data_IF_788969957262
#
_entry.id   IF_788969957262
#
_cell.length_a   1.000
_cell.length_b   1.000
_cell.length_c   1.000
_cell.angle_alpha   90.00
_cell.angle_beta   90.00
_cell.angle_gamma   90.00
#
_symmetry.space_group_name_H-M   'P 1'
#
loop_
_entity.id
_entity.type
_entity.pdbx_description
1 polymer ?
#
# COMPACT_ATOMS: atom_id res chain seq x y z
N UNK A 1 -3.28 -10.79 9.14
CA UNK A 1 -3.00 -9.42 8.67
C UNK A 1 -4.08 -8.88 9.05
N UNK A 2 -3.64 -7.35 9.99
CA UNK A 2 -4.02 -6.42 10.27
C UNK A 2 -5.51 -6.02 9.69
N UNK A 3 -5.68 -5.55 8.61
CA UNK A 3 -6.70 -4.93 7.94
C UNK A 3 -7.78 -6.18 8.32
N UNK A 4 -7.65 -7.17 7.71
CA UNK A 4 -8.78 -7.92 8.14
C UNK A 4 -8.98 -8.14 9.51
N UNK A 5 -8.80 -8.42 10.51
CA UNK A 5 -8.89 -7.81 11.69
C UNK A 5 -9.96 -6.91 12.21
N UNK A 6 -9.85 -5.96 11.65
CA UNK A 6 -10.88 -4.50 11.19
C UNK A 6 -11.91 -4.77 10.02
N UNK A 7 -12.27 -5.81 9.53
CA UNK A 7 -13.10 -6.02 8.42
C UNK A 7 -12.79 -5.76 7.72
N UNK A 8 -11.61 -4.96 6.91
CA UNK A 8 -11.33 -4.28 5.56
C UNK A 8 -11.11 -5.69 4.82
N UNK A 9 -11.54 -5.45 3.67
CA UNK A 9 -11.29 -6.20 2.30
C UNK A 9 -10.18 -6.01 1.78
N UNK A 10 -9.35 -6.94 1.50
CA UNK A 10 -7.64 -5.82 1.46
C UNK A 10 -7.36 -7.09 0.34
N UNK A 11 -7.04 -6.67 -0.93
CA UNK A 11 -6.50 -6.98 -1.84
C UNK A 11 -5.00 -7.37 -1.70
N UNK A 12 -3.85 -8.01 -2.20
CA UNK A 12 -3.22 -8.56 -2.45
C UNK A 12 -2.16 -8.57 -3.55
N UNK A 13 -1.06 -7.88 -4.13
CA UNK A 13 -0.53 -7.65 -5.45
C UNK A 13 -1.22 -7.21 -6.31
N UNK A 14 -1.64 -6.43 -5.81
CA UNK A 14 -2.83 -5.67 -7.40
C UNK A 14 -2.02 -5.09 -8.53
N UNK A 15 -2.01 -5.51 -9.46
CA UNK A 15 -1.06 -4.96 -10.47
C UNK A 15 -2.00 -3.40 -10.73
N UNK A 16 -1.05 -2.46 -10.98
CA UNK A 16 -1.18 -1.07 -12.23
C UNK A 16 0.04 -1.42 -13.11
N UNK A 17 -0.77 -0.35 -14.34
CA UNK A 17 0.02 -0.51 -15.12
C UNK A 17 0.96 0.87 -15.02
N UNK A 18 2.70 0.24 -15.44
CA UNK A 18 3.70 1.17 -15.37
C UNK A 18 3.84 2.28 -16.45
N UNK A 19 5.09 3.06 -16.27
CA UNK A 19 5.44 3.39 -17.17
C UNK A 19 6.17 2.58 -18.49
N UNK A 20 6.21 3.06 -19.55
CA UNK A 20 6.48 2.18 -20.60
C UNK A 20 6.56 0.85 -20.88
N UNK A 21 5.00 0.74 -20.59
CA UNK A 21 4.15 -0.91 -20.49
C UNK A 21 4.85 -1.56 -19.43
N UNK A 22 5.42 -1.04 -18.73
CA UNK A 22 5.75 -1.58 -17.54
C UNK A 22 4.53 -2.12 -16.45
N UNK A 23 4.81 -2.69 -14.94
CA UNK A 23 3.40 -3.11 -14.49
C UNK A 23 3.97 -2.97 -13.03
N UNK A 24 3.50 -2.37 -12.16
CA UNK A 24 4.21 -2.77 -10.69
C UNK A 24 2.79 -3.43 -10.07
N UNK A 25 2.86 -3.98 -8.78
CA UNK A 25 2.16 -4.11 -8.12
C UNK A 25 2.27 -3.81 -6.79
N UNK A 26 1.22 -3.63 -5.87
CA UNK A 26 0.70 -3.15 -5.08
C UNK A 26 0.79 -3.56 -3.66
N UNK A 27 1.47 -4.13 -3.27
CA UNK A 27 1.63 -4.68 -1.59
C UNK A 27 0.17 -5.08 -0.96
N UNK A 28 -0.91 -3.70 -0.77
CA UNK A 28 -1.94 -3.79 -0.58
C UNK A 28 -2.71 -2.69 -1.12
N UNK A 29 -4.39 -2.54 -1.35
CA UNK A 29 -5.20 -2.61 -1.73
C UNK A 29 -6.21 -2.73 -0.92
N UNK A 30 -6.52 -1.86 -0.33
CA UNK A 30 -7.61 -1.37 0.41
C UNK A 30 -8.95 -0.40 -0.49
N UNK A 31 -9.51 -1.08 -0.94
CA UNK A 31 -10.67 -0.39 -1.86
C UNK A 31 -12.04 0.50 -0.80
N UNK A 32 -12.32 -0.11 -0.05
CA UNK A 32 -13.18 0.61 1.03
C UNK A 32 -12.70 2.25 1.80
N UNK A 33 -11.78 2.17 1.74
CA UNK A 33 -10.64 3.29 2.27
C UNK A 33 -10.54 4.05 1.12
N UNK A 34 -10.13 3.45 0.04
CA UNK A 34 -9.48 4.34 -1.54
C UNK A 34 -8.09 4.32 -1.22
N UNK A 35 -7.45 3.20 -0.64
CA UNK A 35 -5.79 2.92 -0.05
C UNK A 35 -4.84 2.14 -0.75
N UNK A 36 -4.03 2.61 -0.96
CA UNK A 36 -3.54 1.64 -0.75
C UNK A 36 -2.17 1.63 -0.23
N UNK A 37 -1.15 0.44 0.23
CA UNK A 37 -0.03 0.37 1.44
C UNK A 37 0.82 -0.19 1.00
N UNK A 38 2.34 -0.10 1.42
CA UNK A 38 3.18 -0.60 1.57
C UNK A 38 3.58 -1.54 3.43
N UNK A 39 4.09 -2.63 2.93
CA UNK A 39 4.83 -2.53 4.47
C UNK A 39 6.49 -2.76 4.62
N UNK A 40 6.75 -1.51 4.92
CA UNK A 40 8.19 -0.90 4.80
C UNK A 40 9.11 -1.79 5.53
N UNK A 41 9.98 -2.40 5.99
CA UNK A 41 10.90 -2.65 6.52
C UNK A 41 12.32 -1.91 6.24
N UNK A 42 12.68 -1.01 7.66
CA UNK A 42 13.89 -0.44 7.49
C UNK A 42 14.82 -1.39 6.88
N UNK A 43 15.16 -2.55 6.90
CA UNK A 43 16.51 -2.97 6.67
C UNK A 43 16.75 -3.09 4.83
N UNK A 44 15.59 -2.68 4.14
CA UNK A 44 16.15 -2.76 2.95
C UNK A 44 16.40 -1.12 2.61
N UNK A 45 16.70 -0.57 3.18
CA UNK A 45 17.71 0.65 3.26
C UNK A 45 18.95 0.57 4.52
N UNK A 46 19.15 -0.26 5.28
CA UNK A 46 20.14 0.04 5.98
C UNK A 46 21.09 -0.94 5.98
N UNK A 47 20.61 -2.30 5.60
CA UNK A 47 21.72 -3.88 5.07
C UNK A 47 21.86 -3.96 2.90
N UNK A 48 22.76 -3.91 2.98
CA UNK A 48 23.11 -4.09 1.73
C UNK A 48 22.82 -5.69 1.13
N UNK A 49 22.34 -6.26 1.54
CA UNK A 49 22.24 -8.07 1.37
C UNK A 49 20.58 -7.52 1.26
N UNK A 50 20.12 -6.62 1.26
CA UNK A 50 18.77 -6.56 0.99
C UNK A 50 18.33 -5.64 -0.38
N UNK A 51 19.66 -4.67 -1.21
CA UNK A 51 19.30 -3.71 -2.05
C UNK A 51 19.66 -4.41 -2.91
N UNK A 52 20.11 -5.69 -3.67
CA UNK A 52 20.42 -6.38 -4.74
C UNK A 52 21.13 -5.58 -5.55
N UNK A 53 22.62 -4.96 -5.34
CA UNK A 53 23.26 -4.47 -5.86
C UNK A 53 22.94 -2.41 -5.78
N UNK A 54 21.87 -2.11 -5.45
CA UNK A 54 21.38 -0.73 -4.89
C UNK A 54 22.13 -0.20 -4.42
N UNK A 55 22.36 1.24 -4.49
CA UNK A 55 22.29 2.26 -2.89
C UNK A 55 20.86 2.27 -2.68
N UNK A 56 21.03 3.30 -1.06
CA UNK A 56 19.50 3.26 -0.70
C UNK A 56 18.93 4.44 -1.23
N UNK A 57 19.38 5.60 -1.75
CA UNK A 57 19.20 6.53 -2.35
C UNK A 57 18.60 6.17 -3.93
N UNK A 58 19.19 5.16 -4.59
CA UNK A 58 18.06 4.93 -5.59
C UNK A 58 17.02 3.60 -5.41
N UNK A 59 17.00 3.61 -4.33
CA UNK A 59 15.84 2.20 -3.49
C UNK A 59 15.05 3.76 -3.08
N UNK A 60 15.03 4.26 -2.47
CA UNK A 60 14.37 5.57 -2.20
C UNK A 60 13.73 6.20 -3.32
N UNK A 61 14.92 6.56 -4.70
CA UNK A 61 14.11 7.05 -5.39
C UNK A 61 13.54 6.69 -6.52
N UNK A 62 13.54 5.47 -6.72
CA UNK A 62 12.61 4.66 -7.21
C UNK A 62 11.36 4.29 -6.77
N UNK A 63 11.46 4.04 -5.43
CA UNK A 63 9.81 3.83 -5.01
C UNK A 63 9.44 5.02 -4.88
N UNK A 64 9.78 6.11 -4.90
CA UNK A 64 8.95 7.60 -4.71
C UNK A 64 8.48 8.14 -6.11
N UNK A 65 9.44 7.80 -7.23
CA UNK A 65 8.71 7.36 -8.19
C UNK A 65 7.64 6.43 -8.65
N UNK A 66 7.35 5.46 -8.36
CA UNK A 66 6.54 4.21 -8.37
C UNK A 66 5.56 5.04 -7.23
N UNK A 67 5.50 5.52 -6.09
CA UNK A 67 4.66 5.91 -5.28
C UNK A 67 3.77 7.05 -6.13
N UNK A 68 4.45 8.22 -6.36
CA UNK A 68 3.93 9.10 -7.21
C UNK A 68 3.16 8.44 -8.89
N UNK A 69 3.34 7.97 -9.07
CA UNK A 69 3.37 7.35 -10.57
C UNK A 69 1.92 6.43 -9.88
N UNK A 70 1.96 5.77 -9.04
CA UNK A 70 0.50 5.08 -8.41
C UNK A 70 -0.30 6.23 -7.80
N UNK A 71 -0.07 6.44 -7.16
CA UNK A 71 -0.94 7.83 -6.94
C UNK A 71 -1.55 8.91 -7.95
N UNK A 72 -0.94 9.07 -9.16
CA UNK A 72 -1.46 10.21 -9.63
C UNK A 72 -2.20 9.59 -11.05
N UNK A 73 -2.07 8.24 -11.00
CA UNK A 73 -2.82 7.38 -11.60
C UNK A 73 -3.99 6.61 -11.32
N UNK A 74 -4.04 6.36 -9.76
CA UNK A 74 -5.09 5.58 -9.76
C UNK A 74 -6.07 6.07 -8.93
N UNK A 75 -5.71 7.30 -8.29
CA UNK A 75 -6.12 8.54 -7.46
C UNK A 75 -5.83 7.58 -5.76
N UNK A 76 -5.40 6.93 -5.51
CA UNK A 76 -5.68 5.76 -4.35
C UNK A 76 -4.45 6.33 -3.49
N UNK A 77 -4.73 6.85 -2.35
CA UNK A 77 -4.41 7.38 -1.30
C UNK A 77 -3.21 6.28 -0.60
N UNK A 78 -1.64 6.59 -0.42
CA UNK A 78 -0.95 6.02 0.23
C UNK A 78 -0.62 6.17 1.70
N UNK A 79 -0.22 4.96 2.15
CA UNK A 79 -0.18 4.51 3.38
C UNK A 79 0.97 3.25 3.83
N UNK A 80 1.84 3.88 4.66
CA UNK A 80 3.21 2.96 5.04
C UNK A 80 3.07 2.86 6.10
N UNK A 81 3.67 1.46 6.80
CA UNK A 81 3.61 0.69 7.93
C UNK A 81 5.06 0.13 8.04
N UNK A 82 5.55 -0.03 9.50
CA UNK A 82 6.64 -0.70 9.13
C UNK A 82 6.05 -1.92 10.73
N UNK A 83 7.05 -2.70 11.11
CA UNK A 83 6.92 -3.78 12.17
C UNK A 83 5.85 -3.59 13.15
N UNK A 84 6.89 -2.61 13.77
CA UNK A 84 5.53 -2.06 15.14
C UNK A 84 4.38 -1.33 14.68
N UNK A 85 4.17 -0.70 14.34
CA UNK A 85 2.62 -0.42 13.82
C UNK A 85 1.55 -1.20 13.84
N UNK A 86 1.82 -2.57 13.58
CA UNK A 86 1.25 -4.16 13.05
C UNK A 86 1.20 -5.00 14.06
N UNK A 87 2.26 -4.51 15.48
CA UNK A 87 2.49 -5.95 16.79
C UNK A 87 1.17 -5.90 17.22
N UNK A 88 0.57 -4.97 17.32
CA UNK A 88 -1.18 -5.50 18.00
C UNK A 88 -2.43 -4.85 16.96
N UNK A 89 -3.61 -5.08 16.84
CA UNK A 89 -4.92 -4.41 16.54
C UNK A 89 -4.86 -2.84 16.84
N UNK A 90 -4.24 -2.41 18.14
CA UNK A 90 -4.54 -1.36 18.80
C UNK A 90 -3.74 -0.70 18.24
N UNK A 91 -2.35 -0.68 17.79
CA UNK A 91 -1.16 0.13 17.20
C UNK A 91 -1.40 0.50 15.72
N UNK A 92 -1.77 -0.49 15.23
CA UNK A 92 -2.51 -0.31 13.93
C UNK A 92 -3.64 0.05 13.48
N UNK A 93 -4.96 0.15 14.31
CA UNK A 93 -5.71 0.88 14.37
C UNK A 93 -5.55 2.78 14.88
N UNK A 94 -4.48 3.28 16.07
CA UNK A 94 -4.03 4.21 16.03
C UNK A 94 -3.14 4.90 15.06
N UNK A 95 -2.19 4.19 14.23
CA UNK A 95 -1.96 4.38 13.10
C UNK A 95 -2.52 4.79 11.97
N UNK A 96 -3.71 4.10 11.58
CA UNK A 96 -4.73 4.48 10.35
C UNK A 96 -5.19 5.87 10.94
N UNK A 97 -5.45 6.10 12.30
CA UNK A 97 -6.48 7.17 12.59
C UNK A 97 -5.63 8.42 12.89
N UNK A 98 -4.27 8.31 13.15
CA UNK A 98 -3.12 9.16 13.04
C UNK A 98 -3.15 9.83 11.65
N UNK A 99 -3.16 8.56 10.78
CA UNK A 99 -2.96 9.35 9.26
C UNK A 99 -4.91 9.59 8.25
N UNK A 100 -5.47 9.95 9.89
CA UNK A 100 -6.80 10.65 9.10
C UNK A 100 -7.87 9.67 8.45
N UNK A 101 -6.92 8.12 8.82
CA UNK A 101 -8.16 6.76 7.79
C UNK A 101 -9.04 6.44 9.22
N UNK A 102 -10.14 6.24 9.10
CA UNK A 102 -10.82 5.91 9.99
C UNK A 102 -11.08 4.41 9.83
N UNK A 103 -10.34 3.36 10.14
CA UNK A 103 -11.42 2.03 10.18
C UNK A 103 -12.57 1.81 10.92
N UNK A 104 -13.68 1.18 10.15
CA UNK A 104 -15.14 1.16 10.48
C UNK A 104 -14.52 -0.01 12.11
N UNK A 105 -15.33 0.85 12.56
CA UNK A 105 -15.17 0.53 14.33
C UNK A 105 -15.96 -1.31 14.50
N UNK A 106 -16.88 -1.61 13.47
CA UNK A 106 -17.22 -2.40 12.89
C UNK A 106 -17.31 -3.21 11.48
N UNK A 107 -16.84 -4.37 10.76
CA UNK A 107 -16.72 -4.67 9.48
C UNK A 107 -17.89 -4.03 8.43
N UNK A 108 -17.67 -2.79 7.85
CA UNK A 108 -18.31 -2.00 6.80
C UNK A 108 -18.54 -2.82 6.18
N UNK A 109 -19.49 -3.34 5.21
CA UNK A 109 -19.70 -3.44 3.74
C UNK A 109 -19.14 -2.70 2.58
N UNK A 110 -18.63 -3.78 1.41
CA UNK A 110 -18.12 -3.76 0.39
C UNK A 110 -18.38 -2.40 -0.17
N UNK A 111 -17.40 -1.88 -0.46
CA UNK A 111 -17.27 -1.05 -1.58
C UNK A 111 -17.16 -1.30 -2.91
N UNK A 112 -17.63 -1.00 -4.20
CA UNK A 112 -17.91 -1.38 -5.06
C UNK A 112 -16.89 -2.46 -5.93
N UNK A 113 -16.53 -3.98 -6.29
CA UNK A 113 -16.01 -4.40 -6.96
C UNK A 113 -14.84 -3.88 -7.98
N UNK A 114 -15.37 -2.98 -8.63
CA UNK A 114 -15.09 -3.27 -10.22
C UNK A 114 -13.52 -1.48 -9.80
N UNK A 115 -13.43 -1.22 -9.06
CA UNK A 115 -12.18 -0.32 -8.75
C UNK A 115 -10.78 -1.92 -9.19
N UNK A 116 -10.43 -2.72 -8.54
CA UNK A 116 -9.39 -3.38 -8.94
C UNK A 116 -9.33 -3.59 -10.67
N UNK A 117 -9.91 -3.71 -11.24
CA UNK A 117 -10.75 -4.41 -12.88
C UNK A 117 -10.29 -3.03 -13.37
N UNK A 118 -10.51 -1.92 -12.90
CA UNK A 118 -10.28 -0.65 -13.19
C UNK A 118 -8.50 -0.02 -13.30
N UNK A 119 -7.93 -0.17 -12.35
CA UNK A 119 -7.05 -0.10 -11.77
C UNK A 119 -5.93 -0.70 -13.10
N UNK A 120 -5.78 -2.68 -13.34
CA UNK A 120 -5.36 -3.18 -14.49
C UNK A 120 -5.71 -2.40 -16.00
N UNK A 121 -7.03 -1.72 -16.17
CA UNK A 121 -7.42 -1.49 -17.41
C UNK A 121 -6.92 0.32 -17.54
N UNK A 122 -6.65 0.94 -16.70
CA UNK A 122 -6.34 2.17 -16.90
C UNK A 122 -5.25 2.12 -18.38
N UNK A 123 -5.38 3.53 -19.38
CA UNK A 123 -4.43 3.52 -20.59
C UNK A 123 -3.20 3.83 -19.62
#
# INVERSE_FOLDING_TARGET
MRFAQLGLDVDLQVPVKGPHGGTFFLDFYVPSLGLWGECDGRSKYTDARFRGGKSAEEIVYEEKRRADWVTGKTGLRLIRWGVEEVRTLAAFTAHLRALGVAPPGNPARHPDPDIAATLTRVP
#
